data_IF_617275567676
#
_entry.id   IF_617275567676
#
_cell.length_a   1.000
_cell.length_b   1.000
_cell.length_c   1.000
_cell.angle_alpha   90.00
_cell.angle_beta   90.00
_cell.angle_gamma   90.00
#
_symmetry.space_group_name_H-M   'P 1'
#
loop_
_entity.id
_entity.type
_entity.pdbx_description
1 polymer ?
#
# COMPACT_ATOMS: atom_id res chain seq x y z
N UNK A 1 6.35 11.63 17.57
CA UNK A 1 6.04 11.00 17.76
C UNK A 1 6.93 9.09 18.46
N UNK A 2 6.20 8.94 19.06
CA UNK A 2 7.22 7.97 20.39
C UNK A 2 7.37 6.68 19.84
N UNK A 3 8.24 5.93 20.14
CA UNK A 3 8.60 4.40 18.99
C UNK A 3 7.41 3.82 19.59
N UNK A 4 6.71 3.68 20.81
CA UNK A 4 5.56 2.80 20.56
C UNK A 4 4.46 3.28 19.52
N UNK A 5 4.62 4.45 19.60
CA UNK A 5 3.16 5.44 18.87
C UNK A 5 3.58 4.30 17.45
N UNK A 6 4.92 4.35 16.78
CA UNK A 6 5.13 4.37 15.54
C UNK A 6 5.18 2.71 15.15
N UNK A 7 5.43 1.99 15.76
CA UNK A 7 5.23 0.47 16.28
C UNK A 7 3.47 0.37 15.65
N UNK A 8 3.06 1.00 16.28
CA UNK A 8 1.50 0.89 16.38
C UNK A 8 0.98 1.01 14.84
N UNK A 9 1.29 2.00 14.78
CA UNK A 9 1.11 2.94 13.55
C UNK A 9 1.18 2.05 11.99
N UNK A 10 2.52 1.55 12.22
CA UNK A 10 3.34 0.41 11.45
C UNK A 10 2.51 -0.88 11.58
N UNK A 11 1.44 -1.06 12.53
CA UNK A 11 1.40 -2.19 12.85
C UNK A 11 -0.63 -2.04 12.03
N UNK A 12 -1.03 -1.14 11.81
CA UNK A 12 -2.30 -0.66 11.75
C UNK A 12 -2.37 -0.64 10.36
N UNK A 13 -1.03 0.02 9.74
CA UNK A 13 -1.38 0.47 8.20
C UNK A 13 -0.69 -1.15 7.53
N UNK A 14 -0.16 -1.92 8.39
CA UNK A 14 0.12 -3.65 7.89
C UNK A 14 -1.22 -4.33 7.51
N UNK A 15 -1.84 -3.80 9.05
CA UNK A 15 -3.57 -5.13 8.61
C UNK A 15 -4.90 -4.34 7.85
N UNK A 16 -4.33 -2.96 7.51
CA UNK A 16 -5.08 -1.86 6.44
C UNK A 16 -4.74 -2.59 5.24
N UNK A 17 -3.48 -3.35 5.01
CA UNK A 17 -2.99 -3.04 3.86
C UNK A 17 -3.26 -4.75 2.98
N UNK A 18 -3.83 -5.66 4.21
CA UNK A 18 -4.08 -6.87 4.62
C UNK A 18 -5.53 -6.71 3.98
N UNK A 19 -6.33 -6.08 4.67
CA UNK A 19 -7.75 -5.53 4.56
C UNK A 19 -7.62 -5.11 2.91
N UNK A 20 -7.07 -4.19 2.46
CA UNK A 20 -7.06 -3.51 1.01
C UNK A 20 -6.82 -4.60 -0.28
N UNK A 21 -5.77 -6.10 0.25
CA UNK A 21 -5.77 -7.02 -0.62
C UNK A 21 -6.93 -7.97 -0.85
N UNK A 22 -7.08 -8.12 0.17
CA UNK A 22 -8.56 -8.82 0.69
C UNK A 22 -9.57 -8.64 -0.13
N UNK A 23 -9.78 -6.69 -0.20
CA UNK A 23 -10.91 -6.29 -1.00
C UNK A 23 -10.39 -6.48 -2.39
N UNK A 24 -9.43 -6.19 -2.77
CA UNK A 24 -8.54 -6.01 -4.37
C UNK A 24 -9.38 -7.74 -5.20
N UNK A 25 -8.74 -8.58 -4.07
CA UNK A 25 -8.77 -9.95 -4.92
C UNK A 25 -10.69 -10.11 -5.03
N UNK A 26 -11.64 -9.96 -4.13
CA UNK A 26 -13.32 -9.85 -4.13
C UNK A 26 -13.62 -9.62 -4.97
N UNK A 27 -13.13 -7.81 -5.94
CA UNK A 27 -13.59 -7.11 -6.53
C UNK A 27 -13.07 -7.70 -7.88
N UNK A 28 -11.93 -8.11 -7.95
CA UNK A 28 -11.76 -8.76 -9.44
C UNK A 28 -12.36 -9.99 -9.70
N UNK A 29 -12.91 -10.93 -8.24
CA UNK A 29 -13.64 -11.96 -8.70
C UNK A 29 -15.07 -11.66 -9.10
N UNK A 30 -15.17 -10.05 -8.63
CA UNK A 30 -17.02 -9.53 -8.70
C UNK A 30 -16.69 -8.93 -11.05
N UNK A 31 -15.57 -8.32 -11.03
CA UNK A 31 -15.28 -8.10 -12.12
C UNK A 31 -15.16 -9.20 -13.08
N UNK A 32 -14.86 -10.27 -12.69
CA UNK A 32 -14.43 -11.02 -13.63
C UNK A 32 -15.63 -12.02 -14.28
N UNK A 33 -16.60 -12.06 -12.80
CA UNK A 33 -17.87 -12.86 -12.89
C UNK A 33 -19.01 -11.80 -13.73
N UNK A 34 -19.02 -10.78 -13.65
CA UNK A 34 -19.82 -9.50 -14.66
C UNK A 34 -19.70 -9.53 -16.43
N UNK A 35 -18.14 -9.71 -16.78
CA UNK A 35 -17.78 -9.83 -17.77
C UNK A 35 -18.08 -10.98 -18.04
N UNK A 36 -18.12 -12.08 -17.37
CA UNK A 36 -18.57 -13.27 -18.05
C UNK A 36 -20.07 -13.46 -18.45
N UNK A 37 -20.76 -12.69 -17.28
CA UNK A 37 -22.32 -13.06 -17.47
C UNK A 37 -22.47 -11.48 -19.03
N UNK A 38 -21.90 -11.05 -18.79
CA UNK A 38 -22.01 -9.74 -20.22
C UNK A 38 -21.59 -10.27 -21.47
N UNK A 39 -20.90 -10.89 -21.42
CA UNK A 39 -20.47 -11.54 -22.66
C UNK A 39 -21.34 -12.93 -23.71
N UNK A 40 -22.09 -13.55 -22.19
CA UNK A 40 -22.96 -14.58 -22.19
C UNK A 40 -24.50 -13.93 -23.00
N UNK A 41 -24.68 -13.25 -22.21
CA UNK A 41 -25.86 -12.44 -22.27
C UNK A 41 -26.91 -12.27 -23.27
N UNK A 42 -26.17 -11.67 -24.68
CA UNK A 42 -26.62 -12.17 -26.38
C UNK A 42 -27.24 -13.20 -26.66
N UNK A 43 -26.34 -14.26 -25.89
CA UNK A 43 -27.00 -15.64 -26.37
C UNK A 43 -28.57 -15.66 -26.09
N UNK A 44 -29.22 -15.08 -25.11
CA UNK A 44 -30.62 -15.17 -24.38
C UNK A 44 -31.24 -14.99 -25.50
N UNK A 45 -30.88 -14.08 -25.96
CA UNK A 45 -32.04 -13.20 -27.20
C UNK A 45 -31.80 -13.95 -28.30
N UNK A 46 -30.70 -14.83 -28.93
CA UNK A 46 -30.51 -15.07 -30.22
C UNK A 46 -31.11 -16.81 -30.46
N UNK A 47 -31.04 -17.18 -28.79
CA UNK A 47 -31.53 -18.58 -28.91
C UNK A 47 -32.91 -18.55 -28.82
N UNK A 48 -33.69 -17.48 -28.69
CA UNK A 48 -35.12 -17.37 -28.13
C UNK A 48 -35.50 -17.45 -26.80
N UNK A 49 -34.53 -17.05 -26.07
CA UNK A 49 -34.67 -18.07 -24.31
C UNK A 49 -35.51 -16.08 -23.75
N UNK A 50 -35.34 -15.27 -24.50
CA UNK A 50 -35.70 -13.49 -23.85
C UNK A 50 -35.97 -13.02 -24.66
N UNK A 51 -36.70 -12.06 -25.00
CA UNK A 51 -37.09 -10.66 -25.65
C UNK A 51 -35.56 -9.62 -25.59
N UNK A 52 -35.69 -9.22 -27.01
CA UNK A 52 -34.04 -8.36 -27.39
C UNK A 52 -34.35 -7.46 -25.90
N UNK A 53 -35.70 -6.60 -25.60
CA UNK A 53 -35.25 -5.45 -24.64
C UNK A 53 -35.04 -6.16 -23.46
N UNK A 54 -35.56 -7.20 -23.10
CA UNK A 54 -35.37 -7.80 -21.61
C UNK A 54 -34.05 -8.35 -21.37
N UNK A 55 -33.09 -8.63 -22.93
CA UNK A 55 -31.77 -8.60 -22.74
C UNK A 55 -31.06 -7.49 -22.81
N UNK A 56 -31.08 -6.68 -23.42
CA UNK A 56 -30.81 -5.03 -23.43
C UNK A 56 -30.72 -4.77 -22.06
N UNK A 57 -31.92 -4.80 -21.09
CA UNK A 57 -31.97 -4.31 -20.02
C UNK A 57 -31.34 -4.86 -18.98
N UNK A 58 -30.82 -6.50 -18.87
CA UNK A 58 -30.24 -7.08 -18.11
C UNK A 58 -28.86 -6.70 -18.43
N UNK A 59 -28.33 -6.89 -19.59
CA UNK A 59 -27.06 -6.66 -20.28
C UNK A 59 -26.32 -4.63 -19.42
N UNK A 60 -27.49 -4.15 -19.37
CA UNK A 60 -27.01 -2.99 -19.03
C UNK A 60 -26.83 -2.81 -17.44
N UNK A 61 -27.95 -3.71 -16.62
CA UNK A 61 -27.56 -3.62 -15.10
C UNK A 61 -26.37 -4.31 -14.94
N UNK A 62 -26.15 -5.17 -15.81
CA UNK A 62 -24.58 -6.09 -15.38
C UNK A 62 -23.77 -5.25 -15.74
N UNK A 63 -23.98 -4.11 -16.76
CA UNK A 63 -22.88 -3.44 -17.21
C UNK A 63 -22.76 -2.24 -16.31
N UNK A 64 -23.24 -1.54 -15.34
CA UNK A 64 -23.22 -0.63 -14.34
C UNK A 64 -22.95 -1.64 -13.06
N UNK A 65 -23.35 -2.53 -12.67
CA UNK A 65 -22.48 -3.20 -11.67
C UNK A 65 -21.09 -3.28 -11.93
N UNK A 66 -20.96 -3.67 -13.49
CA UNK A 66 -18.99 -3.62 -13.81
C UNK A 66 -18.63 -2.54 -13.09
N UNK A 67 -19.00 -0.99 -14.24
CA UNK A 67 -18.50 -0.15 -13.83
C UNK A 67 -18.19 0.25 -12.47
N UNK A 68 -19.20 -0.05 -11.42
CA UNK A 68 -19.11 0.07 -9.79
C UNK A 68 -18.01 -0.32 -9.38
N UNK A 69 -17.77 -1.71 -9.94
CA UNK A 69 -16.58 -2.58 -9.55
C UNK A 69 -15.46 -1.89 -9.35
N UNK A 70 -15.37 -1.80 -10.76
CA UNK A 70 -13.69 -1.16 -11.88
C UNK A 70 -13.41 0.56 -11.19
N UNK A 71 -14.71 1.25 -10.75
CA UNK A 71 -14.15 2.80 -9.84
C UNK A 71 -13.89 2.08 -8.42
N UNK A 72 -14.65 1.04 -8.10
CA UNK A 72 -14.07 0.86 -6.26
C UNK A 72 -12.84 0.05 -6.59
N UNK A 73 -12.39 -0.39 -7.23
CA UNK A 73 -11.09 -1.39 -7.65
C UNK A 73 -9.51 -0.23 -8.06
N UNK A 74 -10.27 1.38 -8.91
CA UNK A 74 -9.20 2.43 -8.90
C UNK A 74 -9.05 3.18 -7.76
N UNK A 75 -10.17 3.11 -7.17
CA UNK A 75 -10.12 3.81 -5.26
C UNK A 75 -9.14 3.17 -4.50
N UNK A 76 -9.58 1.57 -4.45
CA UNK A 76 -8.88 0.67 -3.53
C UNK A 76 -7.11 0.85 -3.91
N UNK A 77 -6.59 0.59 -5.56
CA UNK A 77 -5.86 1.02 -6.15
C UNK A 77 -5.26 2.26 -5.48
N UNK A 78 -5.44 3.16 -5.17
CA UNK A 78 -4.75 4.84 -4.74
C UNK A 78 -4.39 4.57 -2.89
N UNK A 79 -6.00 4.28 -2.53
CA UNK A 79 -5.61 3.64 -1.17
C UNK A 79 -4.08 2.86 -0.58
N UNK A 80 -4.17 1.41 -1.42
CA UNK A 80 -3.14 0.67 -1.58
C UNK A 80 -1.71 1.62 -1.50
N UNK A 81 -1.39 2.62 -2.74
CA UNK A 81 -0.11 3.16 -2.84
C UNK A 81 0.03 4.11 -1.97
N UNK A 82 -1.05 4.63 -1.46
CA UNK A 82 -0.84 5.61 0.24
C UNK A 82 -0.40 4.89 1.08
N UNK A 83 -0.74 3.73 1.48
CA UNK A 83 -0.81 2.85 2.71
C UNK A 83 0.90 2.07 2.59
N UNK A 84 1.01 1.67 1.45
CA UNK A 84 2.40 1.00 0.89
C UNK A 84 3.54 2.61 0.99
N UNK A 85 3.21 3.94 0.80
CA UNK A 85 3.78 4.80 0.47
C UNK A 85 4.39 5.14 2.31
N UNK A 86 3.23 5.35 2.85
CA UNK A 86 3.36 5.93 4.89
C UNK A 86 4.41 4.57 5.25
N UNK A 87 3.57 3.07 4.81
CA UNK A 87 4.76 2.15 5.49
C UNK A 87 6.19 2.24 5.04
N UNK A 88 6.51 2.50 4.23
CA UNK A 88 7.82 2.67 3.71
C UNK A 88 8.32 3.86 4.50
N UNK A 89 7.85 4.96 4.58
CA UNK A 89 8.48 6.01 5.51
C UNK A 89 8.48 5.60 6.54
N UNK A 90 7.48 5.14 7.37
CA UNK A 90 7.70 4.97 8.76
C UNK A 90 8.66 3.76 8.94
N UNK A 91 8.47 2.70 8.27
CA UNK A 91 9.82 1.65 8.46
C UNK A 91 10.79 2.08 8.24
N UNK A 92 11.18 3.19 7.39
CA UNK A 92 12.64 3.97 7.47
C UNK A 92 13.18 4.81 8.77
N UNK A 93 11.95 5.55 9.03
CA UNK A 93 11.62 6.52 10.27
C UNK A 93 12.29 5.66 11.77
N UNK A 94 11.56 4.57 11.74
CA UNK A 94 12.00 3.47 12.92
C UNK A 94 13.21 2.81 12.96
N UNK A 95 14.25 2.74 11.91
CA UNK A 95 15.13 2.49 11.84
C UNK A 95 15.96 3.68 12.02
N UNK A 96 15.22 4.63 11.41
CA UNK A 96 17.08 5.44 11.98
C UNK A 96 17.05 5.74 13.37
N UNK A 97 15.35 5.42 13.98
CA UNK A 97 15.07 5.95 15.74
C UNK A 97 16.32 4.89 16.21
N UNK A 98 16.45 3.77 15.59
CA UNK A 98 16.97 2.63 16.47
C UNK A 98 18.42 2.75 16.21
N UNK A 99 18.92 3.10 15.26
CA UNK A 99 20.39 2.89 14.85
C UNK A 99 20.77 4.12 15.55
N UNK A 100 19.77 5.29 16.00
CA UNK A 100 20.85 6.86 16.80
C UNK A 100 20.33 6.28 18.28
N UNK A 101 19.60 5.13 18.87
CA UNK A 101 19.30 4.67 20.35
C UNK A 101 20.67 4.10 20.71
N UNK A 102 21.17 3.15 19.40
CA UNK A 102 22.06 2.13 19.22
C UNK A 102 23.60 2.96 19.74
N UNK A 103 23.59 4.41 18.55
CA UNK A 103 24.77 4.58 18.48
C UNK A 103 25.16 5.94 20.22
N UNK A 104 23.76 6.23 20.54
CA UNK A 104 23.56 6.76 21.76
C UNK A 104 24.19 6.07 23.04
N UNK A 105 23.96 4.89 23.04
CA UNK A 105 24.13 3.53 23.98
C UNK A 105 25.98 3.16 23.69
N UNK A 106 26.47 3.46 22.72
CA UNK A 106 27.59 2.66 22.23
C UNK A 106 29.00 4.23 22.61
N UNK A 107 28.42 5.51 22.40
CA UNK A 107 28.39 6.41 22.66
C UNK A 107 29.41 6.41 24.37
N UNK A 108 27.60 6.27 25.30
CA UNK A 108 27.93 6.01 26.13
C UNK A 108 28.96 5.05 27.15
N UNK A 109 28.78 4.21 26.46
CA UNK A 109 29.84 3.01 27.06
C UNK A 109 31.50 3.35 26.54
N UNK A 110 31.59 3.88 25.62
CA UNK A 110 32.92 4.81 25.24
C UNK A 110 33.42 5.70 26.45
N UNK A 111 32.41 6.52 27.03
CA UNK A 111 33.20 7.38 27.93
C UNK A 111 32.68 7.01 29.21
N UNK A 112 32.62 5.69 28.98
CA UNK A 112 33.00 4.66 30.53
C UNK A 112 34.21 4.10 30.64
N UNK A 113 34.37 4.37 29.37
CA UNK A 113 36.23 3.39 29.19
C UNK A 113 35.60 1.57 29.23
N UNK A 114 34.72 1.74 28.65
CA UNK A 114 34.40 0.14 27.78
C UNK A 114 35.09 0.24 26.20
N UNK A 115 35.60 -1.00 26.10
CA UNK A 115 36.22 -1.84 24.79
C UNK A 115 34.83 -1.17 23.69
N UNK A 116 35.12 -0.18 22.94
CA UNK A 116 33.69 -0.01 22.00
C UNK A 116 33.97 -0.49 20.71
N UNK A 117 33.21 -1.13 19.83
CA UNK A 117 33.68 -1.40 18.44
C UNK A 117 33.70 -0.60 17.52
N UNK A 118 35.01 0.56 17.41
CA UNK A 118 34.66 1.83 16.63
C UNK A 118 34.20 1.43 14.96
N UNK A 119 34.23 0.20 14.79
CA UNK A 119 33.34 -0.14 13.69
C UNK A 119 31.98 -0.22 13.31
N UNK A 120 31.61 -0.83 14.33
CA UNK A 120 29.97 -0.66 14.29
C UNK A 120 28.94 0.78 14.53
N UNK A 121 30.42 1.94 15.43
CA UNK A 121 30.19 3.32 15.36
C UNK A 121 30.02 3.76 13.83
N UNK A 122 31.12 3.49 13.10
CA UNK A 122 31.09 3.86 11.41
C UNK A 122 30.18 3.08 10.61
N UNK A 123 29.92 1.96 11.04
CA UNK A 123 28.42 1.39 10.34
C UNK A 123 27.38 2.01 10.64
N UNK A 124 26.90 2.35 11.71
CA UNK A 124 25.38 3.03 12.21
C UNK A 124 25.77 4.23 11.61
N UNK A 125 26.59 5.24 12.05
CA UNK A 125 26.81 6.77 11.07
C UNK A 125 26.45 6.55 9.62
N UNK A 126 26.95 5.69 9.00
CA UNK A 126 26.58 5.74 7.29
C UNK A 126 25.44 5.14 7.38
N UNK A 127 24.89 4.32 8.01
CA UNK A 127 23.62 3.89 8.12
C UNK A 127 22.54 4.90 7.97
N UNK A 128 22.64 5.72 9.36
CA UNK A 128 21.65 6.88 9.35
C UNK A 128 21.78 7.93 8.21
N UNK A 129 23.16 7.93 7.73
CA UNK A 129 23.68 8.99 6.52
C UNK A 129 22.60 8.64 5.73
N UNK A 130 22.75 7.06 4.64
CA UNK A 130 22.34 6.80 3.82
C UNK A 130 21.17 6.80 3.98
N UNK A 131 19.87 6.14 5.07
CA UNK A 131 18.58 6.04 5.27
C UNK A 131 18.38 7.37 4.90
N UNK A 132 18.61 8.37 5.52
CA UNK A 132 18.24 10.05 6.02
C UNK A 132 18.68 10.30 4.28
N UNK A 133 19.18 10.04 3.47
CA UNK A 133 19.11 10.53 2.13
C UNK A 133 18.04 10.03 1.56
N UNK A 134 17.83 8.78 1.67
CA UNK A 134 16.55 8.34 1.29
C UNK A 134 14.88 8.59 1.71
N UNK A 135 15.18 8.72 2.86
CA UNK A 135 13.87 9.28 3.58
C UNK A 135 13.38 10.90 3.10
N UNK A 136 14.64 11.57 3.02
CA UNK A 136 14.64 13.22 2.18
C UNK A 136 13.79 12.87 0.86
N UNK A 137 14.72 12.32 -0.49
CA UNK A 137 14.17 11.62 -1.16
C UNK A 137 12.68 11.33 -1.53
N UNK A 138 12.21 10.22 -0.79
CA UNK A 138 10.79 9.75 -0.56
C UNK A 138 9.69 10.75 -0.14
N UNK A 139 10.00 11.72 0.50
CA UNK A 139 9.39 12.81 0.82
C UNK A 139 9.21 13.86 -0.12
N UNK A 140 10.30 13.82 -1.21
CA UNK A 140 10.65 15.00 -2.33
C UNK A 140 9.87 14.35 -3.43
N UNK A 141 9.99 12.91 -3.42
CA UNK A 141 9.79 12.44 -5.03
C UNK A 141 8.32 12.19 -5.33
N UNK A 142 7.62 12.63 -3.81
CA UNK A 142 5.70 12.31 -3.54
C UNK A 142 5.19 13.72 -3.92
N UNK A 143 6.49 14.61 -4.01
CA UNK A 143 5.76 16.03 -4.53
C UNK A 143 5.06 16.45 -5.46
N UNK A 144 5.92 15.43 -6.73
CA UNK A 144 4.91 15.85 -7.89
C UNK A 144 4.70 14.27 -8.75
N UNK A 145 3.14 14.23 -8.64
CA UNK A 145 2.31 13.81 -9.16
C UNK A 145 1.08 15.15 -10.00
N UNK A 146 1.34 14.87 -11.51
CA UNK A 146 0.84 16.30 -11.96
C UNK A 146 -1.17 15.81 -11.70
N UNK A 147 -1.31 16.90 -11.40
CA UNK A 147 -2.55 17.26 -11.05
C UNK A 147 -3.35 17.29 -12.71
N UNK A 148 -3.70 15.95 -13.22
CA UNK A 148 -4.66 15.57 -14.23
C UNK A 148 -5.77 14.91 -14.08
#
# INVERSE_FOLDING_TARGET
>A
MTMPQMQQAISNLRLLLASVRAKDEELESLARQFRRQLSRAPRYAIQGGNPLETTLHVMGEIQERLDDVEVQRKHLGEIRRQVEAELVALNITEKIAQAKEELALLRASRDVGEEVGEERIAELRRFIEEASLRAGEAITGNSDLPRL
#
